data_IF_016817254191
#
_entry.id   IF_016817254191
#
_cell.length_a   1.000
_cell.length_b   1.000
_cell.length_c   1.000
_cell.angle_alpha   90.00
_cell.angle_beta   90.00
_cell.angle_gamma   90.00
#
_symmetry.space_group_name_H-M   'P 1'
#
loop_
_entity.id
_entity.type
_entity.pdbx_description
1 polymer ?
#
# COMPACT_ATOMS: atom_id res chain seq x y z
N UNK A 1 -11.44 39.99 -10.13
CA UNK A 1 -11.89 39.18 -10.45
C UNK A 1 -11.02 38.58 -10.30
N UNK A 2 -11.38 38.09 -8.66
CA UNK A 2 -10.68 36.92 -7.97
C UNK A 2 -10.98 35.36 -9.22
N UNK A 3 -9.87 34.79 -9.54
CA UNK A 3 -9.79 33.09 -10.20
C UNK A 3 -10.10 32.29 -8.99
N UNK A 4 -11.50 32.05 -9.24
CA UNK A 4 -11.87 30.87 -8.45
C UNK A 4 -10.69 29.89 -8.47
N UNK A 5 -9.74 29.49 -7.23
CA UNK A 5 -9.02 27.90 -7.41
C UNK A 5 -10.12 26.81 -8.10
N UNK A 6 -9.88 26.55 -9.35
CA UNK A 6 -10.94 25.55 -9.88
C UNK A 6 -9.91 24.01 -9.22
N UNK A 7 -10.98 23.36 -8.17
CA UNK A 7 -11.32 22.28 -7.15
C UNK A 7 -10.43 21.11 -8.76
N UNK A 8 -9.41 21.10 -8.97
CA UNK A 8 -9.02 19.58 -9.67
C UNK A 8 -9.91 18.32 -9.11
N UNK A 9 -11.15 17.85 -9.69
CA UNK A 9 -12.02 17.21 -9.34
C UNK A 9 -11.18 15.53 -9.45
N UNK A 10 -10.99 14.75 -8.11
CA UNK A 10 -10.57 13.78 -7.96
C UNK A 10 -11.90 13.26 -8.82
N UNK A 11 -11.33 12.52 -10.48
CA UNK A 11 -12.17 12.11 -11.23
C UNK A 11 -12.23 10.29 -11.05
N UNK A 12 -13.08 9.95 -10.10
CA UNK A 12 -13.14 8.17 -9.81
C UNK A 12 -13.69 7.14 -11.39
N UNK A 13 -13.58 7.92 -12.49
CA UNK A 13 -14.05 7.26 -13.59
C UNK A 13 -13.10 6.18 -13.73
N UNK A 14 -13.31 4.83 -13.85
CA UNK A 14 -13.26 3.77 -14.17
C UNK A 14 -12.70 3.01 -12.74
N UNK A 15 -14.09 2.75 -11.95
CA UNK A 15 -13.74 1.07 -11.69
C UNK A 15 -14.06 -0.21 -12.77
N UNK A 16 -13.08 -0.56 -12.44
CA UNK A 16 -12.93 -2.12 -13.23
C UNK A 16 -14.59 -2.84 -13.18
N UNK A 17 -15.49 -3.26 -14.02
CA UNK A 17 -16.92 -4.20 -13.62
C UNK A 17 -16.42 -5.34 -13.23
N UNK A 18 -15.61 -5.83 -11.99
CA UNK A 18 -15.18 -6.37 -11.49
C UNK A 18 -16.86 -6.90 -10.53
N UNK A 19 -17.38 -7.97 -10.68
CA UNK A 19 -18.77 -8.03 -9.42
C UNK A 19 -18.91 -7.73 -8.49
N UNK A 20 -17.45 -7.30 -8.15
CA UNK A 20 -17.31 -6.64 -6.22
C UNK A 20 -16.85 -5.51 -6.26
N UNK A 21 -16.85 -4.47 -7.54
CA UNK A 21 -16.23 -3.17 -7.95
C UNK A 21 -17.51 -2.72 -7.28
N UNK A 22 -16.85 -1.27 -6.16
CA UNK A 22 -17.83 -0.73 -5.47
C UNK A 22 -18.09 0.44 -6.46
N UNK A 23 -19.55 0.92 -6.11
CA UNK A 23 -19.98 1.65 -6.75
C UNK A 23 -19.23 3.33 -7.26
N UNK A 24 -18.85 3.89 -8.55
CA UNK A 24 -18.02 5.11 -8.31
C UNK A 24 -18.50 6.54 -7.52
N UNK A 25 -19.87 6.30 -8.22
CA UNK A 25 -20.61 7.24 -7.10
C UNK A 25 -21.17 7.13 -5.55
N UNK A 26 -20.74 6.05 -5.12
CA UNK A 26 -20.58 6.07 -4.15
C UNK A 26 -19.28 6.51 -3.11
N UNK A 27 -18.47 6.22 -3.78
CA UNK A 27 -17.13 7.04 -3.34
C UNK A 27 -16.98 8.28 -3.52
N UNK A 28 -16.84 8.58 -4.56
CA UNK A 28 -17.73 9.87 -5.15
C UNK A 28 -18.21 11.10 -3.57
N UNK A 29 -19.56 10.34 -3.48
CA UNK A 29 -20.14 11.36 -2.81
C UNK A 29 -19.48 11.29 -1.26
N UNK A 30 -18.92 9.94 -0.70
CA UNK A 30 -18.01 9.47 0.65
C UNK A 30 -16.90 10.63 0.72
N UNK A 31 -16.11 10.74 -0.45
CA UNK A 31 -15.30 12.12 -1.22
C UNK A 31 -15.48 13.40 -0.83
N UNK A 32 -16.63 13.98 -1.37
CA UNK A 32 -17.40 14.93 -1.45
C UNK A 32 -17.47 15.32 0.06
N UNK A 33 -17.81 14.34 0.75
CA UNK A 33 -18.58 14.30 2.22
C UNK A 33 -17.24 14.45 3.01
N UNK A 34 -16.39 13.76 3.21
CA UNK A 34 -14.69 13.72 3.72
C UNK A 34 -14.28 15.40 2.98
N UNK A 35 -13.93 15.61 2.14
CA UNK A 35 -13.73 16.67 1.98
C UNK A 35 -14.14 17.88 2.38
N UNK A 36 -15.35 18.43 2.44
CA UNK A 36 -16.17 19.04 3.15
C UNK A 36 -15.36 19.08 4.68
N UNK A 37 -15.65 18.22 4.80
CA UNK A 37 -15.44 17.90 6.28
C UNK A 37 -13.74 18.26 6.84
N UNK A 38 -12.87 18.10 6.26
CA UNK A 38 -11.71 17.75 6.64
C UNK A 38 -10.89 18.67 5.80
N UNK A 39 -10.84 18.72 4.92
CA UNK A 39 -9.69 19.07 3.67
C UNK A 39 -8.98 20.62 3.90
N UNK A 40 -10.10 21.67 4.59
CA UNK A 40 -9.19 22.41 5.10
C UNK A 40 -8.58 23.33 6.16
N UNK A 41 -8.68 22.39 7.08
CA UNK A 41 -8.33 21.89 8.79
C UNK A 41 -7.08 21.12 7.98
N UNK A 42 -7.13 20.34 7.76
CA UNK A 42 -5.72 19.35 7.00
C UNK A 42 -4.85 20.38 6.31
N UNK A 43 -5.10 21.37 5.48
CA UNK A 43 -4.57 22.38 4.57
C UNK A 43 -4.06 23.38 5.55
N UNK A 44 -4.83 23.45 6.52
CA UNK A 44 -4.21 24.90 6.95
C UNK A 44 -2.94 24.62 8.28
N UNK A 45 -3.31 23.34 8.63
CA UNK A 45 -2.45 22.95 10.25
C UNK A 45 -1.27 21.83 9.27
N UNK A 46 -0.82 22.19 7.87
CA UNK A 46 0.26 21.08 7.27
C UNK A 46 1.10 21.60 8.09
N UNK A 47 2.34 20.76 8.23
CA UNK A 47 3.63 20.25 9.11
C UNK A 47 4.37 19.84 8.53
N UNK A 48 4.24 18.91 6.80
CA UNK A 48 5.63 18.49 6.43
C UNK A 48 6.27 19.36 5.16
N UNK A 49 7.60 19.06 5.25
CA UNK A 49 8.04 19.93 4.40
C UNK A 49 8.68 19.47 2.94
N UNK A 50 8.72 18.24 2.97
CA UNK A 50 8.86 17.69 1.61
C UNK A 50 7.62 17.01 0.73
N UNK A 51 6.63 17.32 0.96
CA UNK A 51 5.08 17.33 0.56
C UNK A 51 4.44 18.35 0.48
N UNK A 52 3.46 18.31 -0.23
CA UNK A 52 2.77 19.32 -0.58
C UNK A 52 1.38 19.29 0.21
N UNK A 53 0.57 20.26 0.66
CA UNK A 53 -1.14 20.37 1.13
C UNK A 53 -2.03 19.88 0.32
N UNK A 54 -1.32 19.93 -0.92
CA UNK A 54 -2.82 19.16 -1.51
C UNK A 54 -2.31 17.50 -1.76
N UNK A 55 -1.67 16.88 -1.06
CA UNK A 55 -1.97 15.80 -0.94
C UNK A 55 -3.07 15.63 0.16
N UNK A 56 -3.57 15.86 0.95
CA UNK A 56 -4.70 15.52 1.74
C UNK A 56 -5.59 15.08 0.96
N UNK A 57 -6.06 16.02 -0.38
CA UNK A 57 -6.92 15.42 -1.54
C UNK A 57 -6.88 13.73 -1.93
N UNK A 58 -5.60 13.38 -1.58
CA UNK A 58 -5.22 11.75 -1.84
C UNK A 58 -5.16 10.98 -1.16
N UNK A 59 -4.76 11.40 0.54
CA UNK A 59 -5.28 10.24 1.38
C UNK A 59 -7.07 10.78 1.75
N UNK A 60 -7.57 11.64 1.57
CA UNK A 60 -9.26 11.58 1.54
C UNK A 60 -9.65 10.61 0.60
N UNK A 61 -9.42 10.58 -0.39
CA UNK A 61 -9.44 9.63 -1.65
C UNK A 61 -9.37 8.70 -1.31
N UNK A 62 -8.62 8.11 -0.91
CA UNK A 62 -8.30 6.71 0.26
C UNK A 62 -8.92 6.72 1.07
N UNK A 63 -9.46 7.46 1.68
CA UNK A 63 -10.10 6.92 2.98
C UNK A 63 -11.28 6.54 2.19
N UNK A 64 -11.98 7.37 0.98
CA UNK A 64 -13.30 7.26 0.88
C UNK A 64 -13.82 5.82 0.32
N UNK A 65 -12.20 5.36 -0.83
CA UNK A 65 -12.39 3.67 -1.24
C UNK A 65 -12.58 2.91 0.12
N UNK A 66 -11.76 3.10 0.89
CA UNK A 66 -11.77 1.91 2.48
C UNK A 66 -13.06 1.99 2.99
N UNK A 67 -13.79 3.26 2.88
CA UNK A 67 -14.82 3.32 4.27
C UNK A 67 -15.62 2.51 2.76
N UNK A 68 -15.91 2.87 1.83
CA UNK A 68 -17.01 2.21 1.02
C UNK A 68 -16.37 0.16 0.83
N UNK A 69 -15.15 0.15 0.69
CA UNK A 69 -15.02 -1.04 1.15
C UNK A 69 -15.51 -1.65 1.97
N UNK A 70 -14.96 -1.53 3.31
CA UNK A 70 -15.63 -1.92 4.74
C UNK A 70 -17.00 -1.58 4.58
N UNK A 71 -17.79 -0.58 4.26
CA UNK A 71 -19.12 -0.87 4.14
C UNK A 71 -19.79 -2.45 3.34
N UNK A 72 -19.21 -2.41 2.46
CA UNK A 72 -19.87 -3.63 1.37
C UNK A 72 -18.98 -4.87 2.25
N UNK A 73 -18.08 -4.71 2.38
CA UNK A 73 -16.93 -6.25 3.17
C UNK A 73 -17.89 -6.84 4.78
N UNK A 74 -17.92 -5.41 5.13
CA UNK A 74 -18.39 -5.74 6.56
C UNK A 74 -19.70 -5.04 7.10
N UNK A 75 -20.18 -4.80 6.11
CA UNK A 75 -21.19 -3.70 6.82
C UNK A 75 -21.15 -2.49 7.57
N UNK A 76 -19.60 -1.82 7.42
CA UNK A 76 -19.04 -1.15 8.29
C UNK A 76 -19.26 0.18 8.07
N UNK A 77 -20.46 0.49 8.77
CA UNK A 77 -20.73 2.17 8.59
C UNK A 77 -20.38 3.34 9.29
N UNK A 78 -19.56 4.38 8.80
CA UNK A 78 -18.97 4.96 9.92
C UNK A 78 -19.83 5.87 11.04
N UNK A 79 -19.47 5.93 12.24
CA UNK A 79 -19.83 6.19 12.77
C UNK A 79 -20.32 7.62 12.94
N UNK A 80 -20.34 8.48 12.08
CA UNK A 80 -20.51 9.89 11.54
C UNK A 80 -21.90 10.27 10.84
N UNK A 81 -22.13 8.51 9.68
CA UNK A 81 -23.19 8.60 9.26
C UNK A 81 -24.41 7.87 10.12
N UNK A 82 -24.03 7.03 11.10
CA UNK A 82 -24.96 6.48 12.09
C UNK A 82 -25.97 7.26 12.65
N UNK A 83 -27.28 6.93 12.33
CA UNK A 83 -28.66 7.56 13.36
C UNK A 83 -28.16 7.68 15.10
N UNK A 84 -28.48 8.52 15.28
CA UNK A 84 -28.19 8.57 16.91
C UNK A 84 -29.29 7.88 17.73
N UNK A 85 -30.00 7.13 17.18
CA UNK A 85 -31.45 6.31 17.66
C UNK A 85 -30.86 4.75 17.61
N UNK A 86 -29.73 4.55 16.61
CA UNK A 86 -29.71 3.24 16.31
C UNK A 86 -29.71 2.57 17.83
N UNK A 87 -30.68 1.38 17.83
CA UNK A 87 -30.22 0.47 18.76
C UNK A 87 -29.01 -0.48 17.82
N UNK A 88 -27.85 -0.80 19.44
CA UNK A 88 -27.39 -2.10 18.65
C UNK A 88 -27.91 -3.13 17.94
N UNK A 89 -28.24 -3.52 16.81
CA UNK A 89 -28.46 -5.43 16.39
C UNK A 89 -27.68 -5.70 16.90
N UNK A 90 -28.48 -6.61 17.61
CA UNK A 90 -27.83 -7.85 18.22
C UNK A 90 -27.13 -8.88 17.36
N UNK A 91 -27.87 -8.74 15.84
CA UNK A 91 -28.07 -10.02 14.95
C UNK A 91 -27.36 -9.28 13.64
N UNK A 92 -26.26 -7.96 14.03
CA UNK A 92 -25.57 -7.49 13.23
C UNK A 92 -24.12 -8.45 12.80
N UNK A 93 -23.33 -8.10 11.98
CA UNK A 93 -22.29 -8.65 11.26
C UNK A 93 -21.54 -8.25 12.20
N UNK A 94 -20.08 -9.11 11.94
CA UNK A 94 -19.06 -8.65 12.69
C UNK A 94 -18.72 -7.32 12.62
N UNK A 95 -18.66 -6.95 13.58
CA UNK A 95 -18.07 -5.92 13.86
C UNK A 95 -16.78 -5.69 13.26
N UNK A 96 -16.65 -4.26 12.07
CA UNK A 96 -14.66 -4.11 11.52
C UNK A 96 -13.80 -4.37 12.65
N UNK A 97 -13.18 -5.13 12.63
CA UNK A 97 -12.01 -5.35 13.90
C UNK A 97 -11.24 -4.49 14.12
N UNK A 98 -10.33 -4.05 13.45
CA UNK A 98 -9.76 -2.82 13.25
C UNK A 98 -8.82 -2.82 11.52
N UNK A 99 -7.72 -1.65 11.41
CA UNK A 99 -6.75 -1.58 10.46
C UNK A 99 -5.69 -1.01 11.32
N UNK A 100 -4.53 -1.94 10.46
CA UNK A 100 -2.95 -1.26 10.63
C UNK A 100 -2.77 -0.19 9.14
N UNK A 101 -2.40 1.04 9.46
CA UNK A 101 -1.83 1.41 8.08
C UNK A 101 -0.12 0.99 8.28
N UNK A 102 0.73 0.51 7.69
CA UNK A 102 1.77 0.45 7.49
C UNK A 102 2.09 1.49 6.65
N UNK A 103 3.53 2.09 7.30
CA UNK A 103 4.24 3.06 6.88
C UNK A 103 3.23 4.19 6.32
N UNK A 104 2.19 4.90 7.44
CA UNK A 104 1.49 5.49 7.46
C UNK A 104 1.96 7.38 7.09
N UNK A 105 3.14 7.24 6.91
CA UNK A 105 3.62 8.54 6.93
C UNK A 105 3.13 10.21 7.43
N UNK A 106 2.50 10.60 7.13
CA UNK A 106 2.05 12.08 7.56
C UNK A 106 0.74 11.62 8.48
N UNK A 107 0.74 10.60 8.77
CA UNK A 107 -0.88 10.19 9.61
C UNK A 107 -2.38 10.50 9.40
N UNK A 108 -2.59 10.96 7.90
CA UNK A 108 -3.76 11.55 7.59
C UNK A 108 -4.77 10.91 7.21
N UNK A 109 -4.08 9.53 6.51
CA UNK A 109 -5.29 8.84 6.22
C UNK A 109 -5.66 8.07 7.87
N UNK A 110 -5.04 7.81 8.73
CA UNK A 110 -5.11 7.04 9.74
C UNK A 110 -6.08 8.25 10.85
N UNK A 111 -5.53 9.50 10.53
CA UNK A 111 -6.31 10.94 11.51
C UNK A 111 -8.31 10.47 10.58
N UNK A 112 -8.32 10.69 9.67
CA UNK A 112 -9.18 10.67 8.59
C UNK A 112 -10.64 9.09 9.46
N UNK A 113 -9.42 7.65 9.54
CA UNK A 113 -10.72 6.34 9.78
C UNK A 113 -10.70 6.62 11.32
N UNK A 114 -10.21 7.36 11.62
CA UNK A 114 -10.20 7.29 13.35
C UNK A 114 -11.43 8.33 13.40
N UNK A 115 -11.31 9.25 12.90
CA UNK A 115 -12.49 10.45 12.97
C UNK A 115 -14.32 9.95 12.52
N UNK A 116 -13.98 9.05 11.61
CA UNK A 116 -15.11 8.59 11.18
C UNK A 116 -15.59 7.06 11.88
N UNK A 117 -15.10 7.00 13.26
CA UNK A 117 -15.20 6.18 14.38
C UNK A 117 -14.25 4.43 13.96
N UNK A 118 -13.99 4.40 13.14
CA UNK A 118 -13.07 2.77 12.77
C UNK A 118 -11.68 3.11 14.08
N UNK A 119 -11.51 1.40 14.57
CA UNK A 119 -10.24 1.33 15.15
C UNK A 119 -9.26 1.05 14.68
N UNK A 120 -7.91 1.39 14.91
CA UNK A 120 -7.19 0.88 14.42
C UNK A 120 -5.62 1.93 15.01
N UNK A 121 -4.06 1.54 14.15
CA UNK A 121 -3.27 2.27 14.47
C UNK A 121 -2.22 2.17 13.03
N UNK A 122 -1.64 3.70 12.95
CA UNK A 122 -0.60 3.46 11.63
C UNK A 122 0.88 3.27 12.44
N UNK A 123 1.41 3.36 11.39
CA UNK A 123 3.08 3.08 12.28
C UNK A 123 3.91 3.42 11.21
N UNK A 124 4.68 3.76 11.28
CA UNK A 124 5.67 4.81 10.40
C UNK A 124 7.25 4.42 11.66
N UNK A 125 8.51 4.29 10.12
CA UNK A 125 9.65 4.07 10.87
C UNK A 125 10.42 5.19 11.25
N UNK A 126 9.49 6.66 11.26
CA UNK A 126 9.86 7.98 11.41
C UNK A 126 8.49 8.91 11.94
N UNK A 127 8.82 9.45 13.58
CA UNK A 127 7.72 10.07 13.74
C UNK A 127 7.84 11.46 12.74
N UNK A 128 6.78 11.71 12.17
CA UNK A 128 6.46 13.03 11.44
C UNK A 128 6.18 14.46 12.08
N UNK A 129 6.38 15.46 11.77
CA UNK A 129 5.51 16.62 12.10
C UNK A 129 4.32 16.89 12.21
N UNK A 130 3.58 16.32 11.22
CA UNK A 130 2.26 16.38 11.59
C UNK A 130 1.39 15.62 12.43
N UNK A 131 1.61 14.55 13.19
CA UNK A 131 1.64 13.93 14.19
C UNK A 131 1.65 15.16 15.49
N UNK A 132 2.25 15.63 15.39
CA UNK A 132 1.98 16.78 16.48
C UNK A 132 0.89 17.76 16.42
N UNK A 133 0.36 17.94 14.93
CA UNK A 133 -0.96 18.96 15.21
C UNK A 133 -2.39 17.66 15.18
N UNK A 134 -2.23 16.89 15.47
CA UNK A 134 -3.20 15.60 15.49
C UNK A 134 -3.91 15.50 17.26
N UNK A 135 -5.34 15.79 17.52
CA UNK A 135 -5.53 15.04 18.52
C UNK A 135 -4.94 14.62 19.63
N UNK A 136 -4.70 14.42 20.48
CA UNK A 136 -4.32 13.33 21.93
C UNK A 136 -4.20 11.81 21.33
N UNK A 137 -5.73 11.40 21.18
CA UNK A 137 -6.63 10.64 20.48
C UNK A 137 -6.01 9.98 19.41
N UNK A 138 -5.74 10.69 18.31
CA UNK A 138 -5.05 10.41 17.67
C UNK A 138 -3.46 10.16 17.14
N UNK A 139 -2.40 10.62 18.48
CA UNK A 139 -1.35 10.32 18.33
C UNK A 139 -0.81 9.46 19.25
N UNK A 140 -2.08 8.87 19.65
CA UNK A 140 -2.20 7.93 20.92
C UNK A 140 -2.43 6.31 19.82
N UNK A 141 -2.68 6.68 18.61
CA UNK A 141 -2.56 5.62 18.00
C UNK A 141 -1.38 5.42 16.40
N UNK A 142 -0.73 6.56 16.52
CA UNK A 142 0.38 6.61 15.78
C UNK A 142 1.47 6.30 16.19
N UNK A 143 2.49 5.50 15.76
CA UNK A 143 3.59 4.69 16.36
C UNK A 143 5.20 4.32 15.51
N UNK A 144 6.00 5.08 15.87
CA UNK A 144 7.34 5.47 15.62
C UNK A 144 8.22 3.89 15.75
N UNK A 145 7.66 2.94 14.44
CA UNK A 145 8.19 1.40 14.80
C UNK A 145 9.15 1.03 13.48
N UNK A 146 9.66 0.20 13.25
CA UNK A 146 10.30 -0.04 12.38
C UNK A 146 9.51 -1.66 12.31
N UNK A 147 9.45 -1.80 10.56
CA UNK A 147 8.98 -2.86 10.62
C UNK A 147 10.50 -3.89 10.01
N UNK A 148 10.66 -4.84 10.50
CA UNK A 148 11.24 -6.26 10.26
C UNK A 148 10.64 -7.56 9.93
N UNK A 149 10.48 -7.69 8.54
CA UNK A 149 9.76 -8.97 8.26
C UNK A 149 10.03 -10.08 9.18
N UNK A 150 8.93 -10.77 9.75
CA UNK A 150 9.07 -12.26 10.33
C UNK A 150 10.19 -12.84 9.64
N UNK A 151 10.52 -13.35 8.79
CA UNK A 151 11.48 -14.31 7.88
C UNK A 151 12.96 -13.73 8.15
N UNK A 152 13.42 -12.13 8.15
CA UNK A 152 14.40 -11.53 8.74
C UNK A 152 14.66 -11.85 9.91
N UNK A 153 13.78 -11.29 10.79
CA UNK A 153 13.85 -11.32 12.46
C UNK A 153 14.68 -13.31 12.51
N UNK A 154 14.12 -13.91 11.69
CA UNK A 154 14.33 -15.10 12.46
C UNK A 154 16.16 -15.38 12.19
N UNK A 155 16.14 -15.40 11.12
CA UNK A 155 17.76 -14.97 10.71
C UNK A 155 18.54 -14.26 11.35
N UNK A 156 18.16 -13.27 12.11
CA UNK A 156 19.05 -12.05 12.82
C UNK A 156 18.78 -12.72 14.21
N UNK A 157 18.07 -13.70 14.64
CA UNK A 157 17.90 -13.85 15.67
C UNK A 157 17.15 -13.16 16.96
N UNK A 158 16.73 -13.55 18.21
CA UNK A 158 16.71 -12.55 19.53
C UNK A 158 18.10 -11.43 19.44
N UNK A 159 19.41 -11.91 19.56
CA UNK A 159 20.49 -10.72 20.13
C UNK A 159 20.22 -10.05 18.75
N UNK A 160 20.33 -10.51 17.43
CA UNK A 160 20.40 -9.27 16.49
C UNK A 160 19.49 -8.37 16.21
N UNK A 161 18.38 -9.06 16.84
CA UNK A 161 17.16 -7.72 17.05
C UNK A 161 17.27 -6.85 17.68
N UNK A 162 17.56 -7.45 19.41
CA UNK A 162 17.69 -6.24 20.71
C UNK A 162 18.88 -5.28 19.80
N UNK A 163 20.25 -5.55 19.74
CA UNK A 163 21.35 -4.96 18.97
C UNK A 163 20.38 -3.84 18.09
N UNK A 164 19.59 -3.99 17.52
CA UNK A 164 18.98 -3.67 16.22
C UNK A 164 18.24 -2.64 17.07
N UNK A 165 17.48 -2.56 17.88
CA UNK A 165 16.74 -1.74 18.73
C UNK A 165 17.62 -0.78 19.30
N UNK A 166 18.32 -1.40 20.06
CA UNK A 166 19.77 -0.60 20.78
C UNK A 166 20.15 0.56 19.75
N UNK A 167 20.35 0.08 19.07
CA UNK A 167 21.31 0.95 17.47
C UNK A 167 20.42 1.96 17.06
N UNK A 168 19.18 1.70 16.95
CA UNK A 168 18.32 2.55 15.69
C UNK A 168 17.35 3.39 17.01
N UNK A 169 17.76 3.38 18.72
CA UNK A 169 17.09 4.04 19.21
C UNK A 169 15.08 4.11 19.01
N UNK A 170 14.88 3.11 18.25
CA UNK A 170 13.40 2.86 18.08
C UNK A 170 12.95 1.49 17.81
N UNK A 171 11.71 1.51 18.72
CA UNK A 171 10.94 -0.35 18.24
C UNK A 171 10.99 -0.90 17.45
N UNK A 172 10.85 -2.44 17.31
CA UNK A 172 11.04 -3.02 15.90
C UNK A 172 9.74 -3.81 15.93
N UNK A 173 8.62 -4.16 14.68
CA UNK A 173 7.52 -4.42 15.12
C UNK A 173 7.74 -5.63 14.18
N UNK A 174 7.73 -7.08 14.39
CA UNK A 174 7.83 -8.14 13.31
C UNK A 174 6.28 -8.45 12.62
N UNK A 175 5.58 -7.75 12.59
CA UNK A 175 4.28 -7.84 11.78
C UNK A 175 3.18 -8.94 12.25
N UNK A 176 3.59 -9.17 13.38
CA UNK A 176 2.27 -9.62 14.49
C UNK A 176 1.16 -8.64 14.87
N UNK A 177 -0.04 -9.44 14.19
CA UNK A 177 -1.17 -8.40 14.49
C UNK A 177 -2.34 -9.38 14.83
N UNK A 178 -3.43 -8.97 15.32
CA UNK A 178 -4.78 -9.59 15.54
C UNK A 178 -5.36 -10.17 14.65
N UNK A 179 -6.27 -11.18 14.76
CA UNK A 179 -6.92 -11.88 13.55
C UNK A 179 -8.15 -10.83 13.30
N UNK A 180 -7.82 -11.25 11.77
CA UNK A 180 -9.37 -9.80 11.19
C UNK A 180 -8.86 -8.56 11.07
N UNK A 181 -7.53 -7.90 11.24
CA UNK A 181 -6.74 -7.06 10.96
C UNK A 181 -7.05 -6.47 9.95
N UNK A 182 -7.47 -5.45 9.42
CA UNK A 182 -7.34 -4.88 7.63
C UNK A 182 -5.72 -4.26 7.91
N UNK A 183 -5.06 -4.88 6.83
CA UNK A 183 -3.82 -4.05 6.17
C UNK A 183 -3.99 -3.04 5.50
N UNK A 184 -3.66 -1.82 5.98
CA UNK A 184 -3.24 -0.78 4.59
C UNK A 184 -1.75 -0.75 4.55
N UNK A 185 -1.34 -0.59 2.87
CA UNK A 185 -0.38 -0.61 2.79
C UNK A 185 -0.07 0.72 1.72
N UNK A 186 -0.46 1.82 1.64
CA UNK A 186 -0.10 3.03 0.89
C UNK A 186 1.01 3.52 0.64
N UNK A 187 2.00 3.73 -0.44
CA UNK A 187 3.01 4.41 -0.52
C UNK A 187 4.33 3.51 0.43
N UNK A 188 3.94 2.18 0.73
CA UNK A 188 4.87 1.50 1.27
C UNK A 188 6.04 1.27 1.25
N UNK A 189 6.66 2.07 0.10
CA UNK A 189 8.02 1.39 -0.62
C UNK A 189 8.26 0.38 -0.52
N UNK A 190 9.62 -0.22 0.85
CA UNK A 190 10.24 -1.30 0.44
C UNK A 190 8.93 -2.74 1.14
N UNK A 191 7.90 -2.45 1.49
CA UNK A 191 6.78 -3.13 2.67
C UNK A 191 5.92 -3.82 1.43
N UNK A 192 6.09 -3.29 0.45
CA UNK A 192 4.66 -3.23 -0.67
C UNK A 192 4.47 -4.71 -1.07
N UNK A 193 5.68 -5.45 -1.41
CA UNK A 193 5.73 -6.42 -1.79
C UNK A 193 5.43 -7.05 -0.43
N UNK A 194 6.13 -7.26 0.62
CA UNK A 194 6.03 -8.09 2.21
C UNK A 194 4.39 -7.86 2.50
N UNK A 195 3.47 -6.61 2.47
CA UNK A 195 2.48 -7.13 2.56
C UNK A 195 1.33 -8.44 2.75
N UNK A 196 1.39 -8.73 1.24
CA UNK A 196 1.06 -10.27 1.64
C UNK A 196 1.42 -11.32 1.99
N UNK A 197 2.72 -11.18 1.88
CA UNK A 197 4.06 -12.07 2.87
C UNK A 197 3.19 -12.45 4.50
N UNK A 198 2.94 -10.38 5.03
CA UNK A 198 2.92 -10.50 6.56
C UNK A 198 1.80 -10.90 6.45
N UNK A 199 0.44 -10.38 6.06
CA UNK A 199 -0.86 -10.41 6.06
C UNK A 199 -1.16 -12.25 6.59
N UNK A 200 -0.66 -13.23 5.56
CA UNK A 200 -0.54 -14.65 6.01
C UNK A 200 0.42 -14.96 7.09
N UNK A 201 1.76 -14.34 7.46
CA UNK A 201 2.26 -14.51 8.07
C UNK A 201 1.76 -14.55 9.47
N UNK A 202 1.03 -13.28 9.67
CA UNK A 202 0.50 -12.48 10.85
C UNK A 202 -1.01 -13.67 11.47
N UNK A 203 -1.35 -14.31 10.57
CA UNK A 203 -2.40 -15.67 10.46
C UNK A 203 -2.16 -16.59 9.58
N UNK A 204 -1.50 -17.29 9.55
CA UNK A 204 -1.26 -18.40 8.19
C UNK A 204 -3.12 -19.35 8.15
N UNK A 205 -4.03 -19.63 8.87
CA UNK A 205 -4.98 -20.08 8.89
C UNK A 205 -6.19 -19.37 8.21
N UNK A 206 -5.93 -17.89 8.52
CA UNK A 206 -6.94 -17.20 7.92
C UNK A 206 -6.66 -15.72 7.79
N UNK A 207 -5.74 -15.64 6.52
CA UNK A 207 -4.80 -14.60 6.48
C UNK A 207 -5.52 -13.53 6.13
N UNK A 208 -4.54 -12.08 6.75
CA UNK A 208 -5.08 -10.83 7.02
C UNK A 208 -5.68 -10.12 5.82
N UNK A 209 -6.62 -9.79 5.43
CA UNK A 209 -7.02 -8.19 4.54
C UNK A 209 -6.50 -7.45 4.29
N UNK A 210 -5.84 -7.05 3.29
CA UNK A 210 -4.99 -6.12 2.91
C UNK A 210 -5.81 -5.18 2.12
N UNK A 211 -4.94 -3.97 1.93
CA UNK A 211 -5.41 -2.77 0.71
C UNK A 211 -3.87 -2.34 0.66
N UNK A 212 -3.13 -2.62 -0.92
CA UNK A 212 -1.62 -2.01 -1.06
C UNK A 212 -1.85 -1.09 -2.12
N UNK A 213 -1.29 0.45 -2.14
CA UNK A 213 -1.03 0.90 -2.99
C UNK A 213 0.38 0.53 -3.97
N UNK A 214 0.44 0.54 -5.16
CA UNK A 214 2.09 0.18 -5.37
C UNK A 214 2.34 1.62 -5.94
N UNK A 215 3.93 2.22 -5.26
CA UNK A 215 4.07 3.27 -6.13
C UNK A 215 6.19 2.98 -6.33
N UNK A 216 6.74 2.92 -5.37
CA UNK A 216 8.08 2.71 -5.56
C UNK A 216 8.77 1.19 -5.44
N UNK A 217 9.06 0.63 -6.81
CA UNK A 217 9.86 0.19 -6.64
C UNK A 217 10.95 -0.76 -6.02
N UNK A 218 11.08 -1.34 -5.16
CA UNK A 218 11.77 -2.05 -4.14
C UNK A 218 11.89 -4.00 -4.02
N UNK A 219 12.63 -4.04 -3.71
CA UNK A 219 12.91 -5.34 -4.28
C UNK A 219 12.68 -6.07 -2.26
N UNK A 220 12.32 -7.45 -2.08
CA UNK A 220 12.80 -7.50 -0.34
C UNK A 220 13.48 -7.22 0.65
N UNK A 221 14.78 -7.11 0.16
CA UNK A 221 15.77 -6.26 0.53
C UNK A 221 15.59 -4.78 0.99
N UNK A 222 14.78 -4.45 0.17
CA UNK A 222 14.51 -2.87 0.41
C UNK A 222 15.14 -2.02 -0.74
N UNK A 223 16.05 -2.57 -1.85
CA UNK A 223 16.73 -1.87 -2.49
C UNK A 223 16.28 -1.51 -3.97
N UNK A 224 16.51 -0.26 -4.37
CA UNK A 224 16.06 -0.23 -5.60
C UNK A 224 15.67 -1.29 -7.09
N UNK A 225 14.45 -1.78 -7.21
CA UNK A 225 14.19 -2.85 -8.38
C UNK A 225 13.67 -2.70 -9.55
N UNK A 226 13.67 -2.88 -10.40
CA UNK A 226 12.72 -2.94 -11.98
C UNK A 226 12.48 -4.46 -12.07
N UNK A 227 11.36 -4.18 -11.52
CA UNK A 227 10.84 -5.63 -11.78
C UNK A 227 10.21 -5.83 -13.34
N UNK A 228 10.17 -7.21 -13.97
CA UNK A 228 9.79 -6.93 -15.34
C UNK A 228 8.68 -6.36 -15.35
N UNK A 229 7.82 -5.95 -16.75
CA UNK A 229 6.68 -5.75 -17.07
C UNK A 229 5.89 -6.93 -16.55
N UNK A 230 4.83 -6.83 -16.59
CA UNK A 230 3.78 -8.19 -17.00
C UNK A 230 3.50 -8.48 -18.15
N UNK A 231 3.27 -9.86 -18.19
CA UNK A 231 3.16 -10.91 -19.39
C UNK A 231 1.63 -9.66 -19.74
N UNK A 232 1.44 -9.72 -21.61
CA UNK A 232 0.08 -9.44 -21.42
C UNK A 232 -1.06 -10.82 -21.29
N UNK A 233 -1.64 -10.64 -20.82
CA UNK A 233 -2.74 -11.96 -20.45
C UNK A 233 -3.71 -11.52 -22.08
N UNK A 234 -3.14 -11.95 -23.49
CA UNK A 234 -3.96 -11.74 -24.24
C UNK A 234 -5.27 -13.00 -24.46
N UNK A 235 -6.34 -12.69 -24.61
CA UNK A 235 -7.55 -13.46 -25.54
C UNK A 235 -7.04 -14.67 -26.16
N UNK A 236 -7.12 -15.98 -25.81
CA UNK A 236 -6.47 -17.10 -26.77
C UNK A 236 -7.12 -16.98 -28.11
N UNK A 237 -5.72 -17.88 -28.27
CA UNK A 237 -5.63 -18.86 -29.68
C UNK A 237 -4.26 -19.57 -29.53
N UNK A 238 -4.52 -21.30 -29.70
CA UNK A 238 -3.87 -22.26 -30.19
C UNK A 238 -2.66 -21.51 -30.71
N UNK A 239 -1.55 -22.07 -30.39
CA UNK A 239 -0.23 -23.32 -31.33
C UNK A 239 0.26 -22.61 -31.63
N UNK A 240 1.77 -22.31 -32.15
CA UNK A 240 2.80 -22.87 -32.75
C UNK A 240 4.04 -22.93 -31.84
N UNK A 241 4.57 -24.17 -31.61
CA UNK A 241 5.89 -24.18 -31.43
C UNK A 241 7.19 -23.52 -32.28
N UNK A 242 8.29 -22.67 -32.11
CA UNK A 242 9.46 -22.66 -33.03
C UNK A 242 10.41 -22.02 -31.94
N UNK A 243 11.29 -23.06 -31.72
CA UNK A 243 12.53 -23.23 -31.29
C UNK A 243 13.15 -22.28 -32.55
N UNK A 244 13.91 -21.29 -31.98
CA UNK A 244 15.40 -20.25 -32.72
C UNK A 244 15.96 -19.19 -31.21
N UNK A 245 16.97 -19.59 -31.37
CA UNK A 245 18.31 -18.56 -30.04
C UNK A 245 18.25 -16.86 -31.39
N UNK A 246 18.57 -15.98 -30.06
CA UNK A 246 19.08 -14.79 -30.52
C UNK A 246 18.45 -14.15 -30.50
N UNK A 247 17.67 -13.09 -29.45
CA UNK A 247 18.18 -11.56 -29.71
C UNK A 247 17.94 -10.96 -27.98
N UNK A 248 18.76 -10.66 -27.46
CA UNK A 248 18.62 -9.76 -26.31
C UNK A 248 17.84 -8.43 -27.27
N UNK A 249 16.19 -8.10 -26.80
CA UNK A 249 16.11 -6.68 -27.09
C UNK A 249 15.90 -5.83 -25.65
N UNK A 250 16.42 -5.43 -25.65
CA UNK A 250 16.65 -5.01 -23.77
C UNK A 250 15.97 -3.21 -24.50
N UNK A 251 14.85 -3.17 -24.67
CA UNK A 251 13.38 -1.29 -25.00
C UNK A 251 14.31 -0.96 -24.02
N UNK A 252 15.13 0.05 -24.14
CA UNK A 252 16.11 1.27 -23.73
C UNK A 252 14.53 2.35 -23.87
N UNK A 253 13.96 2.42 -23.25
CA UNK A 253 13.14 3.61 -23.34
C UNK A 253 13.69 4.93 -23.55
N UNK A 254 13.91 5.09 -24.78
CA UNK A 254 14.68 6.47 -25.29
C UNK A 254 13.86 7.08 -25.63
N UNK A 255 13.91 7.91 -24.45
CA UNK A 255 13.70 9.55 -24.23
C UNK A 255 13.75 10.25 -25.60
N UNK A 256 13.23 10.58 -26.84
CA UNK A 256 12.84 11.49 -27.96
C UNK A 256 13.69 12.43 -27.93
N UNK A 257 15.42 12.34 -28.39
CA UNK A 257 16.21 13.32 -28.62
C UNK A 257 16.08 15.06 -29.11
N UNK A 258 14.59 14.75 -29.35
CA UNK A 258 13.81 15.96 -29.83
C UNK A 258 12.89 16.27 -29.06
N UNK A 259 13.34 17.79 -28.48
CA UNK A 259 12.00 18.34 -27.47
C UNK A 259 10.51 18.40 -28.13
N UNK A 260 10.29 17.58 -28.78
CA UNK A 260 8.69 17.45 -29.39
C UNK A 260 7.76 17.02 -28.32
N UNK A 261 7.39 18.62 -27.64
CA UNK A 261 6.17 18.59 -26.90
C UNK A 261 5.15 18.15 -26.71
N UNK A 262 4.46 16.99 -27.89
CA UNK A 262 3.15 16.83 -28.91
C UNK A 262 3.60 15.79 -28.32
N UNK A 263 5.19 14.74 -28.80
CA UNK A 263 5.12 13.28 -28.18
C UNK A 263 5.27 12.99 -26.91
N UNK A 264 5.65 14.07 -25.74
CA UNK A 264 5.92 13.80 -24.61
C UNK A 264 4.17 14.46 -24.06
N UNK A 265 3.46 14.71 -24.64
CA UNK A 265 2.43 14.97 -24.41
C UNK A 265 1.03 13.30 -24.78
N UNK A 266 1.99 12.65 -25.68
CA UNK A 266 0.93 11.77 -25.78
C UNK A 266 1.60 10.33 -25.10
N UNK A 267 3.12 10.40 -24.63
CA UNK A 267 3.45 9.60 -23.79
C UNK A 267 2.96 9.80 -22.33
N UNK A 268 2.45 10.66 -21.89
CA UNK A 268 2.31 11.22 -20.47
C UNK A 268 0.72 11.21 -20.59
N UNK A 269 -0.17 10.66 -21.58
CA UNK A 269 -1.41 10.62 -21.68
C UNK A 269 -1.69 8.94 -21.49
N UNK A 270 -0.79 8.61 -22.55
CA UNK A 270 -0.81 7.26 -22.47
C UNK A 270 -0.85 6.47 -20.95
N UNK A 271 0.40 6.79 -20.71
CA UNK A 271 0.60 6.53 -18.91
C UNK A 271 -0.53 6.58 -17.68
N UNK A 272 -1.59 7.77 -18.11
CA UNK A 272 -3.15 7.66 -17.63
C UNK A 272 -4.06 7.06 -18.27
N UNK A 273 -3.47 5.72 -18.89
CA UNK A 273 -4.78 5.16 -19.08
C UNK A 273 -3.81 3.64 -18.36
N UNK A 274 -4.74 2.64 -18.42
CA UNK A 274 -4.49 1.37 -17.93
C UNK A 274 -3.25 0.20 -18.96
N UNK A 275 -3.52 0.43 -19.88
CA UNK A 275 -2.29 -0.06 -20.35
C UNK A 275 -1.00 0.59 -19.99
N UNK A 276 -1.04 1.82 -20.30
CA UNK A 276 0.01 2.23 -19.90
C UNK A 276 0.36 2.47 -18.68
N UNK A 277 -0.61 1.84 -17.23
CA UNK A 277 -0.08 1.87 -15.95
C UNK A 277 0.85 0.53 -15.75
N UNK A 278 0.12 -0.62 -16.32
CA UNK A 278 1.07 -1.44 -16.32
C UNK A 278 2.43 -1.73 -17.07
N UNK A 279 2.30 -0.98 -17.92
CA UNK A 279 3.79 -0.72 -18.50
C UNK A 279 4.49 0.07 -17.67
N UNK A 280 4.32 0.66 -16.44
CA UNK A 280 5.05 1.76 -15.46
C UNK A 280 6.12 0.34 -14.29
N UNK A 281 6.58 1.39 -13.55
CA UNK A 281 7.45 0.81 -13.06
C UNK A 281 6.32 0.17 -11.57
N UNK A 282 5.50 1.28 -11.59
CA UNK A 282 4.33 0.72 -10.57
C UNK A 282 3.45 0.09 -10.68
N UNK A 283 3.44 -0.10 -12.31
CA UNK A 283 2.56 -1.30 -12.75
C UNK A 283 3.27 -2.63 -12.58
N UNK A 284 4.74 -2.87 -12.55
CA UNK A 284 5.68 -3.83 -12.37
C UNK A 284 5.77 -4.57 -11.09
N UNK A 285 5.97 -3.63 -10.39
CA UNK A 285 5.65 -3.72 -8.81
C UNK A 285 3.78 -4.63 -8.86
N UNK A 286 3.02 -3.86 -9.05
CA UNK A 286 1.65 -4.30 -8.80
C UNK A 286 1.64 -5.60 -9.09
N UNK A 287 2.36 -5.99 -10.63
CA UNK A 287 1.76 -7.25 -11.38
C UNK A 287 3.07 -8.30 -9.91
N UNK A 288 4.05 -8.02 -9.60
CA UNK A 288 4.68 -8.87 -8.84
C UNK A 288 4.15 -8.78 -7.17
N UNK A 289 3.54 -7.75 -6.99
CA UNK A 289 2.92 -8.14 -5.41
C UNK A 289 1.73 -9.09 -5.92
N UNK A 290 0.96 -8.90 -6.97
CA UNK A 290 -0.09 -9.45 -7.59
C UNK A 290 0.49 -11.21 -7.37
N UNK A 291 1.46 -11.33 -7.98
CA UNK A 291 1.76 -12.55 -8.07
C UNK A 291 2.54 -13.47 -6.76
N UNK A 292 3.18 -12.55 -6.24
CA UNK A 292 3.65 -13.26 -4.48
C UNK A 292 2.17 -13.52 -3.72
N UNK A 293 1.08 -12.61 -3.54
CA UNK A 293 -0.51 -12.91 -3.17
C UNK A 293 -1.07 -14.26 -3.79
N UNK A 294 -1.23 -14.30 -5.06
CA UNK A 294 -1.90 -15.12 -5.44
C UNK A 294 -0.95 -16.46 -5.66
N UNK A 295 0.48 -16.49 -5.70
CA UNK A 295 1.21 -17.52 -4.90
C UNK A 295 1.27 -18.19 -3.80
N UNK A 296 0.88 -17.36 -2.56
CA UNK A 296 0.45 -17.70 -1.26
C UNK A 296 -0.69 -18.11 -1.29
N UNK A 297 -1.39 -17.88 -2.17
CA UNK A 297 -3.22 -18.44 -2.10
C UNK A 297 -4.46 -17.07 -1.95
N UNK A 298 -3.88 -15.88 -2.12
CA UNK A 298 -4.85 -15.06 -1.86
C UNK A 298 -5.62 -14.95 -4.06
N UNK A 299 -6.84 -14.54 -3.73
CA UNK A 299 -7.20 -13.59 -4.34
C UNK A 299 -7.17 -12.57 -4.65
N UNK A 300 -6.68 -12.17 -5.40
CA UNK A 300 -6.65 -10.32 -5.61
C UNK A 300 -7.39 -9.88 -6.11
N UNK A 301 -8.13 -8.90 -5.63
CA UNK A 301 -9.09 -7.81 -6.88
C UNK A 301 -8.00 -6.55 -6.85
N UNK A 302 -8.56 -5.70 -7.79
CA UNK A 302 -8.17 -4.37 -8.25
C UNK A 302 -9.03 -3.21 -7.85
N UNK A 303 -8.89 -2.32 -7.63
CA UNK A 303 -9.61 -1.15 -7.28
C UNK A 303 -8.79 -0.09 -7.95
N UNK A 304 -9.14 0.45 -9.18
CA UNK A 304 -8.79 1.48 -9.97
C UNK A 304 -9.09 3.03 -9.34
N UNK A 305 -8.55 3.82 -9.05
CA UNK A 305 -8.97 5.32 -8.88
C UNK A 305 -7.56 6.78 -9.48
N UNK A 306 -8.23 7.78 -9.51
CA UNK A 306 -7.47 8.48 -9.91
C UNK A 306 -7.18 9.49 -8.95
N UNK A 307 -5.76 9.84 -8.31
CA UNK A 307 -5.63 10.90 -7.64
C UNK A 307 -5.02 12.74 -8.45
N UNK A 308 -5.16 13.74 -8.10
CA UNK A 308 -4.90 14.84 -9.21
C UNK A 308 -3.12 14.73 -10.12
N UNK A 309 -3.42 14.06 -10.79
CA UNK A 309 -2.49 13.63 -11.89
C UNK A 309 -1.69 12.36 -12.51
N UNK A 310 -2.09 11.38 -11.40
CA UNK A 310 -1.79 10.00 -11.76
C UNK A 310 -3.26 9.12 -11.90
N UNK A 311 -2.88 8.06 -12.53
CA UNK A 311 -3.62 6.52 -12.69
C UNK A 311 -3.35 6.06 -11.42
N UNK A 312 -3.98 5.68 -10.18
CA UNK A 312 -3.58 4.76 -9.06
C UNK A 312 -4.29 3.09 -9.00
N UNK A 313 -3.25 1.81 -8.70
CA UNK A 313 -4.52 1.35 -9.07
C UNK A 313 -3.95 0.45 -7.48
N UNK A 314 -5.05 0.14 -6.44
CA UNK A 314 -4.83 -0.55 -5.51
C UNK A 314 -5.32 -2.01 -5.28
N UNK A 315 -4.36 -3.16 -4.51
CA UNK A 315 -4.73 -4.46 -4.85
C UNK A 315 -5.77 -4.87 -3.61
N UNK A 316 -6.27 -5.11 -3.44
CA UNK A 316 -7.58 -6.22 -2.17
C UNK A 316 -7.20 -7.48 -2.11
N UNK A 317 -6.74 -7.70 -1.09
CA UNK A 317 -6.94 -9.24 -0.99
C UNK A 317 -7.42 -9.52 0.29
N UNK A 318 -7.79 -10.90 0.92
CA UNK A 318 -8.57 -12.02 1.87
C UNK A 318 -9.80 -11.24 2.35
N UNK A 319 -10.43 -10.26 1.50
CA UNK A 319 -11.81 -9.59 2.14
C UNK A 319 -13.02 -10.87 1.99
N UNK A 320 -12.72 -11.85 1.49
CA UNK A 320 -13.80 -13.02 1.03
C UNK A 320 -14.17 -14.10 2.39
N UNK A 321 -15.15 -13.64 3.01
CA UNK A 321 -15.79 -14.26 4.39
C UNK A 321 -16.21 -15.72 3.78
N UNK A 322 -17.31 -15.85 2.20
CA UNK A 322 -17.95 -16.39 1.97
C UNK A 322 -16.91 -17.90 1.05
N UNK A 323 -17.55 -19.34 1.29
CA UNK A 323 -17.07 -20.34 0.87
C UNK A 323 -15.35 -20.60 0.73
N UNK A 324 -14.73 -20.74 1.85
CA UNK A 324 -13.77 -21.48 1.77
C UNK A 324 -14.09 -23.04 2.22
N UNK A 325 -15.15 -23.80 1.53
CA UNK A 325 -15.58 -24.88 1.69
C UNK A 325 -14.74 -26.00 0.75
N UNK A 326 -14.14 -25.49 0.01
CA UNK A 326 -13.64 -26.33 -1.05
C UNK A 326 -11.99 -26.44 -1.23
N UNK A 327 -11.50 -25.43 -0.79
CA UNK A 327 -10.06 -25.61 -0.62
C UNK A 327 -9.29 -25.70 0.49
N UNK A 328 -9.08 -27.00 0.87
CA UNK A 328 -7.99 -27.56 1.95
C UNK A 328 -7.08 -28.23 1.24
N UNK A 329 -6.12 -27.05 1.36
CA UNK A 329 -4.70 -27.94 0.73
C UNK A 329 -3.85 -27.62 1.26
N UNK A 330 -3.63 -26.54 1.65
CA UNK A 330 -2.36 -25.99 2.43
C UNK A 330 -2.83 -26.00 4.01
N UNK A 331 -2.44 -26.74 4.88
CA UNK A 331 -2.32 -26.35 6.44
C UNK A 331 -1.41 -25.08 6.79
N UNK A 332 -1.67 -24.97 8.13
CA UNK A 332 -0.52 -23.77 8.72
C UNK A 332 0.96 -23.82 8.41
N UNK A 333 1.56 -25.32 8.59
CA UNK A 333 3.14 -25.70 8.31
C UNK A 333 3.18 -24.87 6.88
N UNK A 334 2.33 -25.63 6.07
CA UNK A 334 2.70 -25.56 4.01
C UNK A 334 2.12 -23.85 3.91
N UNK A 335 1.67 -23.09 4.39
CA UNK A 335 1.63 -22.00 4.07
C UNK A 335 2.67 -21.63 4.41
N UNK A 336 3.20 -21.24 5.69
CA UNK A 336 4.81 -20.52 6.35
C UNK A 336 5.92 -21.42 5.53
N UNK A 337 5.84 -22.73 4.98
CA UNK A 337 6.91 -22.78 3.87
C UNK A 337 7.04 -22.29 2.57
N UNK A 338 5.66 -22.06 2.38
CA UNK A 338 5.13 -21.43 1.44
C UNK A 338 6.21 -20.29 0.89
N UNK A 339 5.68 -19.30 2.22
CA UNK A 339 6.19 -18.33 2.49
C UNK A 339 7.76 -17.96 2.20
N UNK A 340 8.45 -18.97 3.28
CA UNK A 340 9.87 -19.45 3.02
C UNK A 340 10.66 -19.19 1.23
N UNK A 341 9.61 -20.39 0.91
CA UNK A 341 10.29 -20.43 -0.69
C UNK A 341 10.25 -19.27 -1.36
N UNK A 342 8.79 -18.35 -1.15
CA UNK A 342 9.65 -17.23 -1.80
C UNK A 342 10.09 -16.26 -1.63
N UNK A 343 10.55 -15.88 -0.20
CA UNK A 343 10.95 -15.07 0.68
C UNK A 343 12.97 -15.40 -0.02
N UNK A 344 13.41 -16.88 0.08
CA UNK A 344 14.31 -17.27 -0.40
C UNK A 344 15.23 -17.24 -2.21
N UNK A 345 13.56 -17.14 -2.52
CA UNK A 345 13.44 -17.04 -4.13
C UNK A 345 13.97 -15.62 -4.43
N UNK A 346 12.89 -15.27 -3.74
CA UNK A 346 13.14 -13.57 -4.05
C UNK A 346 14.89 -12.67 -3.74
N UNK A 347 14.87 -13.28 -2.50
CA UNK A 347 16.16 -12.67 -1.81
C UNK A 347 17.41 -13.60 -2.27
N UNK A 348 17.21 -14.73 -3.35
CA UNK A 348 18.73 -15.15 -3.95
C UNK A 348 19.19 -14.01 -4.68
N UNK A 349 19.08 -13.48 -5.73
CA UNK A 349 19.18 -11.73 -6.54
C UNK A 349 20.44 -10.99 -5.22
N UNK A 350 19.98 -10.88 -4.04
CA UNK A 350 20.19 -10.48 -2.92
C UNK A 350 21.73 -11.08 -1.97
N UNK A 351 21.68 -12.20 -2.63
CA UNK A 351 22.54 -13.47 -2.25
C UNK A 351 22.05 -13.93 -0.82
N UNK A 352 20.67 -14.22 -0.47
CA UNK A 352 19.89 -15.39 -0.12
C UNK A 352 19.05 -14.48 1.35
N UNK A 353 18.32 -15.23 2.12
CA UNK A 353 17.52 -14.19 2.71
C UNK A 353 18.65 -13.49 4.00
N UNK A 354 19.58 -14.32 4.55
CA UNK A 354 20.36 -13.55 5.35
C UNK A 354 21.35 -12.27 4.85
N UNK A 355 21.75 -12.57 4.23
CA UNK A 355 22.32 -11.15 3.12
C UNK A 355 21.41 -10.28 3.23
N UNK A 356 20.33 -10.97 2.46
CA UNK A 356 18.66 -9.88 2.29
C UNK A 356 18.62 -9.12 3.52
N UNK A 357 18.42 -9.64 4.62
CA UNK A 357 18.11 -8.91 6.31
C UNK A 357 19.06 -8.12 6.54
N UNK A 358 20.46 -8.24 6.26
CA UNK A 358 21.91 -7.39 6.50
C UNK A 358 21.05 -6.04 6.09
N UNK A 359 21.19 -6.30 4.43
CA UNK A 359 20.70 -4.97 3.68
C UNK A 359 19.91 -4.45 4.07
N UNK A 360 18.48 -5.13 4.77
CA UNK A 360 17.45 -4.43 5.21
C UNK A 360 17.81 -3.42 6.29
N UNK A 361 18.90 -3.61 7.02
CA UNK A 361 19.25 -3.15 8.00
C UNK A 361 19.95 -1.97 8.13
N UNK A 362 20.90 -2.44 7.02
CA UNK A 362 22.15 -0.74 6.84
C UNK A 362 20.89 0.04 5.71
N UNK A 363 20.00 -0.09 5.42
CA UNK A 363 19.20 0.65 4.56
C UNK A 363 18.30 1.27 5.73
N UNK A 364 17.61 0.29 6.86
CA UNK A 364 17.07 1.42 7.36
C UNK A 364 17.62 2.13 8.51
N UNK A 365 19.15 1.80 9.05
CA UNK A 365 20.25 3.02 9.03
C UNK A 365 20.14 4.38 8.32
N UNK A 366 20.32 4.20 7.19
CA UNK A 366 20.18 5.53 6.51
C UNK A 366 18.82 6.43 6.55
N UNK A 367 17.79 5.67 6.58
CA UNK A 367 16.32 6.58 6.58
C UNK A 367 16.54 6.64 8.07
N UNK A 368 17.24 6.65 9.28
CA UNK A 368 17.12 7.61 10.75
C UNK A 368 18.35 8.30 10.59
N UNK A 369 19.57 8.16 9.90
CA UNK A 369 20.74 8.67 9.61
C UNK A 369 20.43 9.96 8.85
N UNK A 370 19.68 10.13 8.05
CA UNK A 370 19.62 11.28 6.93
C UNK A 370 18.87 12.09 7.79
N UNK A 371 17.88 12.09 8.55
CA UNK A 371 17.38 13.16 9.53
C UNK A 371 18.56 13.84 10.49
N UNK A 372 19.37 13.58 10.88
CA UNK A 372 20.83 14.07 11.69
C UNK A 372 21.38 15.54 10.79
N UNK A 373 20.70 15.11 9.42
CA UNK A 373 22.22 16.47 8.43
C UNK A 373 21.09 17.13 7.90
N UNK A 374 20.32 18.07 8.93
CA UNK A 374 19.42 19.49 8.32
C UNK A 374 21.42 19.81 7.56
N UNK A 375 21.04 19.81 5.99
CA UNK A 375 22.07 20.51 5.39
C UNK A 375 21.76 22.14 5.50
N UNK A 376 22.74 22.19 6.36
CA UNK A 376 23.75 23.63 6.60
C UNK A 376 23.89 23.54 5.32
N UNK A 377 23.51 24.35 3.94
CA UNK A 377 23.20 24.76 2.40
C UNK A 377 24.52 25.78 2.79
N UNK A 378 25.78 25.41 2.81
CA UNK A 378 27.08 26.58 2.29
C UNK A 378 26.32 27.62 0.99
N UNK A 379 25.78 28.16 1.47
CA UNK A 379 26.11 29.15 0.40
C UNK A 379 27.34 29.69 -0.07
N UNK A 380 27.43 29.50 -0.96
CA UNK A 380 28.13 29.89 -1.73
C UNK A 380 28.63 31.64 -2.09
#
# INVERSE_FOLDING_TARGET
MERRPTSRNVSLSWLDPSPNSISPHLIQNTYARLKLQYADALQKNWAEDLEFPTQVFEHISLAACLIELWRKTYNAVPATEQPSLSRPNPTAPIPFPSFVDLACGNGILVYILLKEGYQGVGYDACRRKSWTTFPAEVQACLKERIFLPGPFADVLGSQGRDDMELELGVEIHTGGFPGGTFMISDHADELTVWTPLMAALACPRDPLPFFVVPCCSKSLAGGEFRYPPGKRRGSGEDGMVDDNGGKESGGKQTQPESGDLKALRAIKLEEKTEAGFWMSMAGSLAAKTMGVAEEIGFEVERAWFRTPGAVNMALIGGCRSGTRENEKELGREGVLEKIREIVETECAKDGGAERAAKLWIERTRCLRLGQGTVHHAKIP
#
